data_IF_407158864508
#
_entry.id   IF_407158864508
#
_cell.length_a   1.000
_cell.length_b   1.000
_cell.length_c   1.000
_cell.angle_alpha   90.00
_cell.angle_beta   90.00
_cell.angle_gamma   90.00
#
_symmetry.space_group_name_H-M   'P 1'
#
loop_
_entity.id
_entity.type
_entity.pdbx_description
1 polymer ?
#
# COMPACT_ATOMS: atom_id res chain seq x y z
N UNK A 1 -1.40 2.63 -5.85
CA UNK A 1 -0.24 1.59 -5.72
C UNK A 1 0.47 2.38 -6.47
N UNK A 2 0.46 2.80 -7.61
CA UNK A 2 2.07 4.03 -8.31
C UNK A 2 2.08 4.97 -7.54
N UNK A 3 1.85 5.55 -6.50
CA UNK A 3 2.08 6.51 -6.09
C UNK A 3 3.15 5.84 -4.83
N UNK A 4 2.58 4.72 -4.08
CA UNK A 4 3.50 4.23 -3.11
C UNK A 4 4.97 3.48 -3.41
N UNK A 5 4.97 2.74 -4.75
CA UNK A 5 6.10 2.86 -5.37
C UNK A 5 7.46 4.27 -6.13
N UNK A 6 6.37 4.91 -6.06
CA UNK A 6 6.96 6.46 -6.71
C UNK A 6 7.53 6.82 -5.58
N UNK A 7 6.95 7.07 -4.43
CA UNK A 7 7.32 7.72 -2.99
C UNK A 7 8.78 6.30 -2.69
N UNK A 8 8.43 5.34 -2.73
CA UNK A 8 9.35 4.07 -2.74
C UNK A 8 10.78 4.61 -3.30
N UNK A 9 10.61 5.35 -4.48
CA UNK A 9 11.61 5.86 -5.68
C UNK A 9 12.54 6.94 -5.00
N UNK A 10 11.74 7.85 -4.46
CA UNK A 10 11.79 9.27 -3.56
C UNK A 10 12.54 9.06 -2.38
N UNK A 11 12.26 7.91 -1.73
CA UNK A 11 12.60 7.51 -0.38
C UNK A 11 14.60 7.31 -0.43
N UNK A 12 14.17 5.92 -1.29
CA UNK A 12 15.73 5.91 -2.06
C UNK A 12 16.76 6.70 -2.74
N UNK A 13 15.67 7.83 -3.41
CA UNK A 13 16.99 8.88 -3.77
C UNK A 13 17.00 9.47 -2.86
N UNK A 14 16.60 9.91 -1.67
CA UNK A 14 16.78 10.92 -1.09
C UNK A 14 18.11 10.21 0.35
N UNK A 15 17.81 9.06 0.61
CA UNK A 15 18.94 8.19 1.40
C UNK A 15 20.00 8.18 0.59
N UNK A 16 20.19 7.93 -0.77
CA UNK A 16 21.43 8.40 -1.72
C UNK A 16 22.11 9.65 -1.49
N UNK A 17 21.03 10.62 -0.76
CA UNK A 17 21.59 11.93 -1.26
C UNK A 17 22.34 12.10 -0.06
N UNK A 18 23.63 12.60 -0.18
CA UNK A 18 24.50 12.86 1.31
C UNK A 18 24.19 14.06 1.87
N UNK A 19 23.41 14.68 1.29
CA UNK A 19 23.39 16.38 2.39
C UNK A 19 21.89 16.03 2.58
N UNK A 20 21.35 15.51 2.08
CA UNK A 20 19.76 15.03 3.11
C UNK A 20 20.02 14.14 4.00
N UNK A 21 20.52 13.25 3.84
CA UNK A 21 21.18 12.53 5.60
C UNK A 21 21.99 13.23 6.47
N UNK A 22 22.69 14.18 6.02
CA UNK A 22 23.25 15.51 6.97
C UNK A 22 22.54 15.84 7.56
N UNK A 23 21.71 16.37 7.22
CA UNK A 23 20.66 17.56 7.59
C UNK A 23 19.63 16.86 7.90
N UNK A 24 19.10 15.37 7.84
CA UNK A 24 18.00 14.53 8.81
C UNK A 24 19.12 14.13 9.81
N UNK A 25 20.53 13.88 10.09
CA UNK A 25 20.97 14.07 11.16
C UNK A 25 21.07 14.94 11.99
N UNK A 26 20.84 16.01 11.91
CA UNK A 26 20.49 17.32 12.46
C UNK A 26 19.19 17.51 13.10
N UNK A 27 17.94 17.05 12.39
CA UNK A 27 16.81 17.02 12.55
C UNK A 27 16.49 16.24 14.66
N UNK A 28 15.62 16.58 14.97
CA UNK A 28 15.28 16.16 16.09
C UNK A 28 14.77 14.52 16.15
N UNK A 29 15.11 13.71 17.36
CA UNK A 29 15.12 12.29 17.04
C UNK A 29 13.96 11.83 16.73
N UNK A 30 12.55 12.37 16.82
CA UNK A 30 11.23 11.97 16.36
C UNK A 30 11.01 12.34 14.91
N UNK A 31 11.56 13.29 13.85
CA UNK A 31 11.66 13.07 13.00
C UNK A 31 12.26 11.95 11.76
N UNK A 32 14.00 11.49 12.42
CA UNK A 32 14.71 10.55 12.50
C UNK A 32 13.64 9.29 12.24
N UNK A 33 13.28 8.80 13.62
CA UNK A 33 12.42 7.64 13.68
C UNK A 33 11.64 7.97 12.52
N UNK A 34 10.52 9.21 12.36
CA UNK A 34 9.03 8.72 11.47
C UNK A 34 10.12 8.49 9.94
N UNK A 35 11.22 9.11 9.49
CA UNK A 35 11.59 8.95 8.40
C UNK A 35 12.18 7.33 8.42
N UNK A 36 12.69 6.60 9.40
CA UNK A 36 13.31 5.15 9.34
C UNK A 36 12.26 4.40 9.61
N UNK A 37 10.82 5.00 9.95
CA UNK A 37 9.48 3.59 9.90
C UNK A 37 9.01 3.95 8.84
N UNK A 38 8.82 4.94 7.94
CA UNK A 38 8.13 5.23 7.10
C UNK A 38 9.56 4.17 5.80
N UNK A 39 10.70 4.48 6.01
CA UNK A 39 11.11 3.98 4.72
C UNK A 39 11.26 1.78 5.34
N UNK A 40 10.95 1.61 6.51
CA UNK A 40 11.00 0.43 6.97
C UNK A 40 9.40 -0.17 6.68
N UNK A 41 8.57 0.83 6.86
CA UNK A 41 7.11 -0.07 6.27
C UNK A 41 7.04 -0.04 4.01
N UNK A 42 7.45 0.89 3.95
CA UNK A 42 7.75 0.37 2.03
C UNK A 42 8.22 -0.29 2.09
N UNK A 43 9.59 -0.55 2.66
CA UNK A 43 10.61 -1.71 1.92
C UNK A 43 9.69 -3.15 2.40
N UNK A 44 8.90 -3.54 3.89
CA UNK A 44 8.54 -4.36 4.16
C UNK A 44 7.58 -4.82 3.20
N UNK A 45 6.71 -3.78 2.33
CA UNK A 45 5.68 -3.79 1.48
C UNK A 45 5.67 -3.52 0.63
N UNK A 46 7.26 -4.14 -0.35
CA UNK A 46 7.99 -3.83 -1.54
C UNK A 46 7.48 -4.94 -2.60
N UNK A 47 7.12 -6.52 -2.36
CA UNK A 47 6.85 -7.30 -3.03
C UNK A 47 5.64 -7.46 -3.07
N UNK A 48 4.23 -7.32 -1.74
CA UNK A 48 3.39 -7.10 -2.05
C UNK A 48 2.49 -5.84 -2.89
N UNK A 49 2.94 -4.93 -3.26
CA UNK A 49 2.89 -3.53 -3.77
C UNK A 49 3.20 -4.01 -5.21
N UNK A 50 4.34 -4.09 -5.09
CA UNK A 50 4.47 -5.06 -6.77
C UNK A 50 3.72 -6.03 -7.02
N UNK A 51 3.39 -7.32 -6.63
CA UNK A 51 2.19 -7.82 -6.83
C UNK A 51 1.04 -7.51 -7.28
N UNK A 52 0.31 -6.97 -6.44
CA UNK A 52 -0.91 -6.43 -6.65
C UNK A 52 -0.45 -5.22 -7.88
N UNK A 53 0.76 -4.41 -7.96
CA UNK A 53 0.85 -3.47 -9.53
C UNK A 53 0.45 -4.50 -10.31
N UNK A 54 1.05 -5.84 -10.60
CA UNK A 54 1.18 -6.35 -11.46
C UNK A 54 -0.10 -7.48 -12.06
N UNK A 55 -0.77 -7.65 -10.65
CA UNK A 55 -1.90 -8.21 -10.77
C UNK A 55 -3.43 -7.22 -11.03
N UNK A 56 -3.52 -6.23 -10.29
CA UNK A 56 -4.65 -5.70 -10.83
C UNK A 56 -4.49 -3.99 -10.95
N UNK A 57 -3.12 -3.37 -11.02
CA UNK A 57 -3.13 -2.35 -10.98
C UNK A 57 -2.96 -1.61 -12.68
N UNK A 58 -1.74 -2.88 -12.91
CA UNK A 58 -1.01 -2.15 -14.29
C UNK A 58 -1.70 -2.68 -15.42
N UNK A 59 -2.01 -3.89 -15.55
CA UNK A 59 -2.59 -4.55 -16.63
C UNK A 59 -3.17 -5.69 -16.04
N UNK A 60 -5.03 -5.85 -15.48
CA UNK A 60 -4.91 -7.07 -14.77
C UNK A 60 -4.66 -8.30 -15.65
N UNK A 61 -4.71 -9.32 -15.47
CA UNK A 61 -3.94 -10.51 -16.58
C UNK A 61 -4.82 -11.20 -16.53
N UNK A 62 -5.23 -11.61 -17.86
CA UNK A 62 -6.68 -12.05 -17.86
C UNK A 62 -7.06 -13.51 -17.77
N UNK A 63 -5.73 -14.19 -17.75
CA UNK A 63 -5.75 -15.56 -16.61
C UNK A 63 -6.38 -15.31 -14.72
N UNK A 64 -5.63 -14.37 -14.47
CA UNK A 64 -5.89 -13.91 -13.12
C UNK A 64 -7.64 -13.51 -12.89
N UNK A 65 -7.98 -13.00 -13.74
CA UNK A 65 -9.33 -12.99 -13.64
C UNK A 65 -10.14 -14.43 -14.03
N UNK A 66 -9.42 -14.90 -14.91
CA UNK A 66 -10.36 -16.03 -15.18
C UNK A 66 -10.28 -17.22 -13.87
N UNK A 67 -9.35 -17.75 -13.34
CA UNK A 67 -9.11 -18.24 -12.68
C UNK A 67 -9.92 -17.59 -11.50
N UNK A 68 -9.95 -16.38 -11.21
CA UNK A 68 -10.83 -15.28 -10.11
C UNK A 68 -12.35 -16.18 -10.09
N UNK A 69 -12.42 -15.91 -11.23
CA UNK A 69 -13.82 -16.10 -11.49
C UNK A 69 -14.23 -17.70 -11.32
N UNK A 70 -13.49 -18.22 -11.56
CA UNK A 70 -13.62 -20.01 -12.03
C UNK A 70 -13.85 -20.76 -10.11
N UNK A 71 -13.37 -19.77 -9.07
CA UNK A 71 -13.04 -20.01 -7.81
C UNK A 71 -14.11 -18.96 -7.03
N UNK A 72 -15.03 -17.92 -7.75
CA UNK A 72 -15.89 -17.36 -7.11
C UNK A 72 -17.59 -18.38 -7.25
N UNK A 73 -18.01 -18.46 -6.12
CA UNK A 73 -19.10 -18.64 -5.83
C UNK A 73 -20.38 -18.24 -7.09
N UNK A 74 -21.29 -19.21 -7.60
CA UNK A 74 -22.45 -18.35 -8.90
C UNK A 74 -23.42 -17.83 -7.60
N UNK A 75 -23.46 -18.05 -6.83
CA UNK A 75 -25.13 -17.87 -6.04
C UNK A 75 -24.72 -16.90 -5.21
N UNK A 76 -23.59 -16.21 -5.28
CA UNK A 76 -23.88 -15.32 -3.76
C UNK A 76 -24.60 -13.57 -4.79
N UNK A 77 -25.14 -13.83 -3.78
CA UNK A 77 -26.24 -12.49 -4.21
C UNK A 77 -26.16 -11.42 -3.49
N UNK A 78 -25.39 -10.49 -3.67
CA UNK A 78 -25.55 -9.18 -3.17
C UNK A 78 -24.31 -8.02 -4.53
N UNK A 79 -25.12 -7.56 -5.41
CA UNK A 79 -23.65 -6.57 -6.26
C UNK A 79 -23.71 -5.46 -5.19
N UNK A 80 -23.78 -4.90 -4.23
CA UNK A 80 -23.45 -3.27 -3.67
C UNK A 80 -23.31 -4.47 -1.87
N UNK A 81 -22.38 -3.91 -1.33
CA UNK A 81 -22.49 -4.27 -0.07
C UNK A 81 -22.02 -2.40 0.77
N UNK A 82 -23.60 -2.48 1.09
CA UNK A 82 -23.58 -0.85 1.77
C UNK A 82 -22.95 -1.33 2.89
N UNK A 83 -22.21 0.18 3.38
CA UNK A 83 -21.40 0.59 4.21
C UNK A 83 -22.50 2.15 5.12
N UNK A 84 -21.92 2.45 6.17
CA UNK A 84 -22.48 3.32 6.93
C UNK A 84 -22.40 4.71 6.20
N UNK A 85 -21.66 4.82 5.26
CA UNK A 85 -21.43 5.78 4.35
C UNK A 85 -21.13 5.55 2.88
N UNK A 86 -21.32 6.56 2.02
CA UNK A 86 -20.99 6.34 0.94
C UNK A 86 -19.34 5.46 0.95
N UNK A 87 -18.74 6.17 1.35
CA UNK A 87 -17.67 5.57 0.53
C UNK A 87 -16.90 4.05 1.94
N UNK A 88 -17.95 3.69 2.30
CA UNK A 88 -17.87 2.61 3.14
C UNK A 88 -18.42 1.66 2.39
N UNK A 89 -19.34 1.89 1.57
CA UNK A 89 -20.68 0.89 0.21
C UNK A 89 -19.51 0.99 -1.25
N UNK A 90 -19.24 -0.59 -1.55
CA UNK A 90 -18.60 -0.60 -2.41
C UNK A 90 -19.58 -2.52 -3.22
N UNK A 91 -18.71 -2.64 -4.78
CA UNK A 91 -19.40 -3.37 -5.04
C UNK A 91 -18.73 -4.92 -4.95
N UNK A 92 -19.41 -5.60 -3.99
CA UNK A 92 -19.15 -6.79 -3.36
C UNK A 92 -18.45 -7.51 -4.21
N UNK A 93 -18.82 -7.70 -5.37
CA UNK A 93 -18.08 -8.47 -6.54
C UNK A 93 -16.84 -7.76 -6.57
N UNK A 94 -16.43 -6.52 -6.69
CA UNK A 94 -15.16 -6.17 -7.03
C UNK A 94 -14.27 -6.64 -5.71
N UNK A 95 -14.72 -6.00 -4.55
CA UNK A 95 -13.73 -6.90 -3.23
C UNK A 95 -13.56 -8.42 -3.24
N UNK A 96 -15.15 -9.44 -3.84
CA UNK A 96 -14.43 -10.60 -4.16
C UNK A 96 -13.44 -11.05 -4.90
N UNK A 97 -13.31 -9.93 -6.26
CA UNK A 97 -12.77 -10.71 -7.39
C UNK A 97 -11.22 -10.14 -7.29
N UNK A 98 -11.08 -9.15 -6.47
CA UNK A 98 -9.96 -8.41 -5.74
C UNK A 98 -9.20 -9.58 -5.16
N UNK A 99 -9.50 -9.85 -4.32
CA UNK A 99 -9.37 -11.27 -3.60
C UNK A 99 -8.83 -12.32 -3.78
N UNK A 100 -9.83 -12.80 -4.37
CA UNK A 100 -9.77 -13.82 -5.85
C UNK A 100 -8.18 -14.25 -6.19
N UNK A 101 -8.29 -12.98 -7.09
CA UNK A 101 -7.11 -12.89 -7.70
C UNK A 101 -5.92 -12.64 -7.27
N UNK A 102 -5.85 -11.71 -5.98
CA UNK A 102 -4.40 -11.87 -4.90
C UNK A 102 -4.49 -13.52 -4.25
N UNK A 103 -5.79 -14.36 -4.25
CA UNK A 103 -5.07 -15.48 -2.98
C UNK A 103 -5.61 -16.89 -4.02
N UNK A 104 -5.44 -16.61 -5.21
CA UNK A 104 -5.39 -17.64 -6.43
C UNK A 104 -3.87 -18.35 -6.40
N UNK A 105 -3.39 -18.32 -5.71
CA UNK A 105 -2.05 -19.38 -5.56
C UNK A 105 -1.73 -19.30 -3.79
N UNK A 106 -2.18 -18.83 -3.17
CA UNK A 106 -2.60 -19.40 -1.57
C UNK A 106 -3.59 -20.38 -1.55
N UNK A 107 -2.79 -21.66 -0.74
CA UNK A 107 -3.45 -22.47 -0.44
C UNK A 107 -5.03 -22.19 0.57
N UNK A 108 -5.95 -23.15 0.46
CA UNK A 108 -7.22 -22.70 0.83
C UNK A 108 -7.36 -22.35 2.25
N UNK A 109 -6.25 -23.60 3.33
CA UNK A 109 -6.15 -23.56 4.69
C UNK A 109 -5.41 -22.16 5.32
N UNK A 110 -4.62 -21.38 4.08
CA UNK A 110 -4.35 -20.16 4.86
C UNK A 110 -4.70 -19.11 3.88
N UNK A 111 -5.90 -18.97 2.94
CA UNK A 111 -6.29 -17.77 2.81
C UNK A 111 -6.61 -16.82 3.67
N UNK A 112 -7.31 -17.54 4.84
CA UNK A 112 -8.17 -16.63 5.51
C UNK A 112 -6.74 -15.29 6.45
N UNK A 113 -5.86 -15.83 6.90
CA UNK A 113 -4.24 -15.46 7.13
C UNK A 113 -3.70 -14.92 6.31
N UNK A 114 -3.73 -15.09 5.02
CA UNK A 114 -2.77 -14.41 3.98
C UNK A 114 -3.64 -13.23 3.81
N UNK A 115 -5.33 -13.32 3.92
CA UNK A 115 -6.00 -11.90 3.50
C UNK A 115 -5.83 -11.20 5.00
N UNK A 116 -6.01 -11.52 5.83
CA UNK A 116 -6.06 -10.62 7.37
C UNK A 116 -4.48 -9.92 7.13
N UNK A 117 -3.14 -10.33 6.64
CA UNK A 117 -2.19 -10.22 6.83
C UNK A 117 -2.00 -9.14 5.73
N UNK A 118 -2.86 -9.29 4.58
CA UNK A 118 -2.27 -8.31 3.52
C UNK A 118 -3.24 -7.19 3.20
N UNK A 119 -4.01 -6.91 4.26
CA UNK A 119 -5.06 -5.98 5.20
C UNK A 119 -4.62 -5.12 6.09
N UNK A 120 -3.74 -5.81 6.90
CA UNK A 120 -2.90 -4.94 7.83
C UNK A 120 -1.94 -4.61 7.03
N UNK A 121 -1.30 -5.11 5.84
CA UNK A 121 0.25 -4.41 5.62
C UNK A 121 -1.15 -3.10 4.78
N UNK A 122 -1.77 -3.30 4.38
CA UNK A 122 -2.55 -1.91 3.72
C UNK A 122 -3.07 -0.93 4.35
N UNK A 123 -3.43 -1.53 5.79
CA UNK A 123 -3.67 0.08 6.43
C UNK A 123 -2.40 0.38 7.43
N UNK A 124 -1.53 -0.51 7.74
CA UNK A 124 0.05 0.04 7.98
C UNK A 124 0.63 0.85 6.64
N UNK A 125 0.52 1.06 5.82
CA UNK A 125 0.99 1.77 4.43
C UNK A 125 0.16 3.01 4.43
N UNK A 126 -1.21 2.96 5.05
CA UNK A 126 -1.92 4.17 5.24
C UNK A 126 -1.38 4.73 6.24
N UNK A 127 -0.64 4.39 6.86
CA UNK A 127 -0.50 5.05 8.73
C UNK A 127 0.55 5.78 8.00
N UNK A 128 2.34 5.02 7.07
CA UNK A 128 3.03 5.50 6.43
C UNK A 128 2.97 6.76 5.20
N UNK A 129 1.94 7.20 4.85
CA UNK A 129 1.47 7.70 4.03
C UNK A 129 1.16 9.20 4.96
N UNK A 130 1.11 9.05 6.19
CA UNK A 130 1.24 10.44 6.81
C UNK A 130 2.30 10.82 7.55
N UNK A 131 3.04 9.82 7.61
CA UNK A 131 4.73 9.98 7.76
C UNK A 131 5.18 10.74 6.22
N UNK A 132 4.88 10.84 5.53
CA UNK A 132 5.30 11.79 4.15
C UNK A 132 5.16 12.60 4.09
N UNK A 133 3.85 12.93 4.48
CA UNK A 133 3.22 14.81 5.27
C UNK A 133 4.38 15.51 6.12
N UNK A 134 4.66 14.50 7.13
CA UNK A 134 5.82 14.97 8.00
C UNK A 134 7.09 15.08 7.41
N UNK A 135 7.57 14.25 6.66
CA UNK A 135 9.09 14.18 6.20
C UNK A 135 8.77 15.53 5.21
N UNK A 136 8.04 15.89 4.26
CA UNK A 136 7.53 16.77 3.71
C UNK A 136 7.83 18.31 4.20
N UNK A 137 6.98 18.68 5.33
CA UNK A 137 6.89 19.60 5.95
C UNK A 137 8.49 19.74 6.87
N UNK A 138 8.85 18.66 7.18
CA UNK A 138 10.38 19.01 7.62
C UNK A 138 11.08 19.50 6.60
N UNK A 139 11.36 18.70 5.21
CA UNK A 139 11.93 19.29 4.15
C UNK A 139 11.60 20.70 4.24
N UNK A 140 10.62 21.15 3.86
CA UNK A 140 10.02 22.21 3.75
C UNK A 140 10.95 23.17 4.26
N UNK A 141 10.33 22.92 5.62
CA UNK A 141 10.75 23.83 6.81
C UNK A 141 12.85 23.84 6.91
N UNK A 142 13.14 23.14 6.81
CA UNK A 142 15.10 23.07 6.61
C UNK A 142 15.78 24.02 5.32
N UNK A 143 14.88 24.12 4.46
CA UNK A 143 14.92 24.69 3.36
C UNK A 143 14.51 26.31 3.57
N UNK A 144 13.73 26.79 3.89
CA UNK A 144 13.35 28.22 4.42
C UNK A 144 11.97 27.98 3.42
N UNK A 145 11.33 27.11 2.76
CA UNK A 145 10.79 27.25 2.20
C UNK A 145 9.02 27.37 2.81
N UNK A 146 8.43 27.22 4.17
CA UNK A 146 7.37 27.29 4.36
C UNK A 146 7.40 29.28 4.32
N UNK A 147 6.50 29.82 4.33
CA UNK A 147 6.30 31.30 4.08
C UNK A 147 5.25 31.36 5.30
#
# INVERSE_FOLDING_TARGET
MRTLLEIRSALQALKANKEFIESLSTQPEQFRKAFEDLDKKIRTAHDFLKDILNEVGGHVKREAVKMALENMDMDRKALIELGPTIADSHYKFAGELIAEIILRKVPTERREAYLEEKIRMTAELTGALHAIDIVLLAYVDSRGLMK
#
